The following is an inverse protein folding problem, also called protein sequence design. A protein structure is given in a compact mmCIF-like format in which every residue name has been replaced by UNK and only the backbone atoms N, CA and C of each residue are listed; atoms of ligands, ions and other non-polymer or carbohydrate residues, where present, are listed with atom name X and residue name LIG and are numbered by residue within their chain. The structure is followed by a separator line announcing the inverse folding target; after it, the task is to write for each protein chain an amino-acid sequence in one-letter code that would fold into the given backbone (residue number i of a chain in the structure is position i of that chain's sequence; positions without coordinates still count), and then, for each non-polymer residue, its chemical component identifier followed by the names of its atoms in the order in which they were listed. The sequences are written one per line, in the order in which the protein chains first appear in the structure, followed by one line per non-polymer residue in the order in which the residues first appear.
data_IF_119554486852
#
_entry.id   IF_119554486852
#
_cell.length_a   1.000
_cell.length_b   1.000
_cell.length_c   1.000
_cell.angle_alpha   90.00
_cell.angle_beta   90.00
_cell.angle_gamma   90.00
#
_symmetry.space_group_name_H-M   'P 1'
#
loop_
_entity.id
_entity.type
_entity.pdbx_description
1 polymer ?
#
# COMPACT_ATOMS: atom_id res chain seq x y z
N UNK A 1 -2.02 -8.13 -8.63
CA UNK A 1 -1.07 -8.80 -8.78
C UNK A 1 -0.40 -9.18 -10.01
N UNK A 2 -1.45 -9.96 -10.93
CA UNK A 2 -1.53 -10.06 -12.52
C UNK A 2 -1.50 -8.99 -13.37
N UNK A 3 -1.64 -7.88 -13.03
CA UNK A 3 -1.69 -6.80 -14.24
C UNK A 3 0.08 -6.42 -13.85
N UNK A 4 1.07 -6.08 -13.20
CA UNK A 4 2.23 -5.95 -12.49
C UNK A 4 3.45 -7.16 -13.18
N UNK A 5 2.74 -8.11 -13.70
CA UNK A 5 3.98 -9.34 -13.88
C UNK A 5 4.34 -9.67 -14.92
N UNK A 6 3.46 -8.66 -15.72
CA UNK A 6 3.56 -8.67 -17.39
C UNK A 6 3.06 -7.11 -18.05
N UNK A 7 3.56 -6.19 -17.69
CA UNK A 7 2.80 -5.01 -18.31
C UNK A 7 3.21 -4.65 -19.82
N UNK A 8 4.06 -5.44 -20.33
CA UNK A 8 4.01 -5.47 -21.80
C UNK A 8 2.63 -5.86 -22.40
N UNK A 9 2.14 -7.30 -22.33
CA UNK A 9 1.20 -7.93 -22.48
C UNK A 9 -0.30 -6.77 -21.80
N UNK A 10 -0.21 -6.46 -20.98
CA UNK A 10 -1.40 -5.34 -20.57
C UNK A 10 -1.67 -4.35 -21.40
N UNK A 11 -0.42 -4.05 -21.94
CA UNK A 11 -0.24 -2.86 -22.69
C UNK A 11 -1.09 -3.23 -24.28
N UNK A 12 -0.49 -4.35 -24.68
CA UNK A 12 -0.53 -5.49 -25.79
C UNK A 12 -2.44 -5.20 -25.58
N UNK A 13 -3.05 -5.64 -24.58
CA UNK A 13 -4.05 -5.83 -24.49
C UNK A 13 -4.96 -5.03 -24.72
N UNK A 14 -4.98 -3.85 -24.10
CA UNK A 14 -5.07 -2.91 -23.80
C UNK A 14 -5.69 -2.13 -25.47
N UNK A 15 -4.09 -1.73 -25.83
CA UNK A 15 -3.88 -1.30 -27.01
C UNK A 15 -4.77 -2.09 -28.40
N UNK A 16 -4.82 -3.68 -28.43
CA UNK A 16 -5.00 -4.39 -29.77
C UNK A 16 -6.73 -4.65 -29.12
N UNK A 17 -7.36 -4.90 -27.90
CA UNK A 17 -8.70 -5.64 -28.04
C UNK A 17 -9.43 -4.07 -27.13
N UNK A 18 -8.86 -3.20 -26.61
CA UNK A 18 -9.87 -2.70 -25.50
C UNK A 18 -9.80 -1.13 -26.54
N UNK A 19 -8.62 -0.52 -27.24
CA UNK A 19 -8.62 0.33 -27.91
C UNK A 19 -9.70 0.95 -28.88
N UNK A 20 -9.99 -0.43 -29.62
CA UNK A 20 -11.04 -0.24 -31.05
C UNK A 20 -12.56 -0.72 -30.23
N UNK A 21 -12.66 -0.95 -28.81
CA UNK A 21 -14.27 -1.30 -28.59
C UNK A 21 -14.73 0.03 -27.87
N UNK A 22 -15.84 0.19 -28.06
CA UNK A 22 -16.95 1.03 -27.60
C UNK A 22 -17.43 0.88 -26.73
N UNK A 23 -17.81 1.02 -25.60
CA UNK A 23 -18.74 0.74 -24.58
C UNK A 23 -17.97 -0.02 -23.26
N UNK A 24 -16.67 -0.17 -23.22
CA UNK A 24 -15.66 -0.56 -22.63
C UNK A 24 -15.55 0.19 -21.16
N UNK A 25 -16.26 -0.37 -20.05
CA UNK A 25 -15.48 0.20 -18.83
C UNK A 25 -14.49 -0.66 -17.71
N UNK A 26 -12.92 0.30 -18.25
CA UNK A 26 -12.16 -0.82 -17.35
C UNK A 26 -12.27 -0.72 -15.80
N UNK A 27 -12.44 -1.73 -15.21
CA UNK A 27 -12.96 -1.47 -13.91
C UNK A 27 -11.27 -2.14 -13.05
N UNK A 28 -10.54 -1.10 -12.71
CA UNK A 28 -9.13 -1.46 -11.87
C UNK A 28 -9.79 -1.35 -10.76
N UNK A 29 -9.72 -2.94 -10.21
CA UNK A 29 -9.97 -3.36 -8.94
C UNK A 29 -8.35 -3.37 -8.03
N UNK A 30 -8.08 -2.78 -7.05
CA UNK A 30 -6.86 -2.97 -5.87
C UNK A 30 -6.97 -4.02 -5.54
N UNK A 31 -5.96 -5.04 -6.13
CA UNK A 31 -6.13 -6.47 -6.03
C UNK A 31 -6.06 -6.62 -4.60
N UNK A 32 -5.79 -6.04 -3.64
CA UNK A 32 -5.99 -6.26 -1.75
C UNK A 32 -7.11 -6.06 -1.04
N UNK A 33 -8.31 -5.69 -1.79
CA UNK A 33 -9.42 -5.54 -1.33
C UNK A 33 -10.53 -5.43 -1.66
N UNK A 34 -11.59 -6.75 -1.64
CA UNK A 34 -12.94 -6.15 -1.86
C UNK A 34 -13.46 -5.29 -1.47
N UNK A 35 -13.49 -4.30 -0.66
CA UNK A 35 -13.85 -3.18 -0.37
C UNK A 35 -13.07 -2.14 -0.60
N UNK A 36 -13.40 -0.92 -1.00
CA UNK A 36 -13.15 0.55 -1.49
C UNK A 36 -11.90 0.39 -0.05
N UNK A 37 -10.52 0.63 0.42
CA UNK A 37 -10.12 0.81 1.27
C UNK A 37 -9.73 2.33 1.54
N UNK A 38 -11.12 2.57 2.30
CA UNK A 38 -10.41 4.08 2.95
C UNK A 38 -8.84 3.94 3.42
N UNK A 39 -7.91 4.71 2.53
CA UNK A 39 -6.91 5.05 2.81
C UNK A 39 -6.59 5.70 4.27
N UNK A 40 -6.66 5.09 5.21
CA UNK A 40 -6.98 5.94 6.60
C UNK A 40 -4.95 5.59 6.93
N UNK A 41 -5.34 7.59 6.93
CA UNK A 41 -3.65 7.61 7.07
C UNK A 41 -2.86 6.93 8.26
N UNK A 42 -3.30 5.89 9.35
CA UNK A 42 -3.23 4.68 10.45
C UNK A 42 -3.46 3.54 9.78
N UNK A 43 -2.67 2.43 10.20
CA UNK A 43 -3.13 1.08 9.76
C UNK A 43 -2.75 0.48 11.42
N UNK A 44 -3.64 -0.34 11.92
CA UNK A 44 -3.29 -0.90 12.86
C UNK A 44 -3.00 -2.65 12.76
N UNK A 45 -2.31 -3.41 13.33
CA UNK A 45 -1.82 -4.50 13.11
C UNK A 45 -1.98 -5.34 14.53
N UNK A 46 -3.00 -6.27 15.17
CA UNK A 46 -3.00 -6.88 15.87
C UNK A 46 -1.88 -8.25 16.03
N UNK A 47 -0.76 -8.37 16.66
CA UNK A 47 -0.67 -10.00 16.92
C UNK A 47 -1.00 -10.70 18.50
N UNK A 48 -2.27 -11.39 18.48
CA UNK A 48 -2.80 -11.78 19.65
C UNK A 48 -1.54 -12.72 20.06
N UNK A 49 -1.59 -12.87 21.59
CA UNK A 49 -0.67 -13.63 22.24
C UNK A 49 -0.39 -15.36 21.67
N UNK A 50 1.30 -15.57 21.54
CA UNK A 50 1.31 -16.43 20.78
C UNK A 50 1.84 -16.50 19.28
N UNK A 51 1.33 -15.23 18.73
CA UNK A 51 1.26 -15.17 17.40
C UNK A 51 2.31 -14.02 17.60
N UNK A 52 3.98 -14.05 17.21
CA UNK A 52 4.77 -13.13 17.33
C UNK A 52 4.76 -13.03 15.61
N UNK A 53 5.29 -11.25 16.18
CA UNK A 53 5.30 -10.25 14.78
C UNK A 53 6.24 -11.19 13.88
N UNK A 54 7.14 -11.57 14.13
CA UNK A 54 8.02 -12.09 13.61
C UNK A 54 7.82 -13.47 12.49
N UNK A 55 6.14 -13.86 12.65
CA UNK A 55 5.58 -14.67 12.00
C UNK A 55 5.34 -14.15 10.37
N UNK A 56 5.16 -13.08 10.24
CA UNK A 56 4.61 -12.26 9.37
C UNK A 56 5.56 -10.90 8.79
N UNK A 57 6.19 -10.18 9.97
CA UNK A 57 7.36 -9.32 9.61
C UNK A 57 8.77 -10.49 9.75
N UNK A 58 9.91 -10.11 8.57
CA UNK A 58 11.01 -10.52 8.65
C UNK A 58 12.22 -9.66 9.12
N UNK A 59 11.88 -8.16 8.84
CA UNK A 59 12.81 -7.27 8.87
C UNK A 59 12.10 -6.05 9.42
N UNK A 60 13.02 -5.50 10.34
CA UNK A 60 12.68 -3.70 10.71
C UNK A 60 13.84 -2.77 10.63
N UNK A 61 13.68 -2.03 10.11
CA UNK A 61 14.68 -0.87 10.15
C UNK A 61 14.55 0.39 10.88
N UNK A 62 15.75 1.01 11.37
CA UNK A 62 15.42 2.59 11.99
C UNK A 62 16.38 3.21 11.28
N UNK A 63 16.10 4.21 10.94
CA UNK A 63 16.95 5.32 10.29
C UNK A 63 16.35 7.06 10.33
N UNK A 64 17.11 7.76 10.47
CA UNK A 64 16.47 9.01 11.38
C UNK A 64 15.42 9.05 12.10
N UNK A 65 15.74 8.33 13.26
CA UNK A 65 14.37 8.21 14.57
C UNK A 65 13.26 7.35 13.74
N UNK A 66 13.24 6.60 12.43
CA UNK A 66 12.03 6.52 12.25
C UNK A 66 12.02 4.96 11.78
N UNK A 67 11.17 3.67 12.32
CA UNK A 67 10.80 2.66 11.84
C UNK A 67 10.32 2.28 11.14
N UNK A 68 10.46 1.41 10.39
CA UNK A 68 9.83 0.57 8.44
C UNK A 68 10.30 -0.55 8.86
N UNK A 69 9.69 -1.33 8.26
CA UNK A 69 9.30 -2.87 7.76
C UNK A 69 9.92 -2.83 6.35
N UNK A 70 10.99 -3.59 6.34
CA UNK A 70 12.23 -3.98 5.66
C UNK A 70 11.48 -5.19 4.25
N UNK A 71 10.96 -6.31 5.11
CA UNK A 71 10.97 -7.46 4.76
C UNK A 71 9.62 -8.16 5.64
N UNK A 72 8.52 -8.50 4.70
CA UNK A 72 7.90 -9.35 4.84
C UNK A 72 8.11 -11.13 4.72
N UNK A 73 7.60 -12.15 5.78
CA UNK A 73 8.26 -13.24 5.36
C UNK A 73 6.94 -13.98 5.27
N UNK A 74 5.38 -13.54 4.88
CA UNK A 74 4.36 -14.24 4.73
C UNK A 74 3.38 -13.03 5.07
N UNK A 75 1.57 -13.92 4.52
CA UNK A 75 0.49 -13.09 5.06
C UNK A 75 0.92 -12.96 6.86
N UNK A 76 0.01 -11.74 7.04
CA UNK A 76 -0.59 -11.74 8.21
C UNK A 76 -1.29 -10.19 8.76
N UNK A 77 -1.32 -9.90 9.83
CA UNK A 77 -2.44 -8.74 10.75
C UNK A 77 -1.92 -7.54 9.78
N UNK A 78 -0.90 -7.16 9.64
CA UNK A 78 -0.28 -5.79 8.58
C UNK A 78 -0.54 -5.90 7.56
N UNK A 79 -0.22 -6.81 7.02
CA UNK A 79 -0.34 -6.98 5.63
C UNK A 79 -2.15 -6.91 5.15
N UNK A 80 -3.45 -7.55 6.10
CA UNK A 80 -4.63 -7.12 6.24
C UNK A 80 -4.97 -5.85 6.32
N UNK A 81 -4.32 -5.29 7.62
CA UNK A 81 -4.24 -3.90 7.61
C UNK A 81 -4.17 -2.75 6.24
N UNK A 82 -3.37 -3.35 5.32
CA UNK A 82 -2.90 -2.55 4.27
C UNK A 82 -1.65 -1.67 4.94
N UNK A 83 -1.04 -2.21 5.37
CA UNK A 83 0.49 -2.21 5.81
C UNK A 83 1.89 -2.44 4.75
N UNK A 84 2.01 -0.94 4.21
CA UNK A 84 3.09 -1.25 3.18
C UNK A 84 4.87 -0.97 3.83
N UNK A 85 5.80 -1.64 3.59
CA UNK A 85 6.97 -1.53 3.44
C UNK A 85 7.51 0.04 3.63
N UNK A 86 6.92 0.84 3.05
CA UNK A 86 7.15 2.16 2.71
C UNK A 86 6.48 2.81 4.33
N UNK A 87 5.44 2.39 4.85
CA UNK A 87 5.07 2.68 6.29
C UNK A 87 5.99 2.63 7.31
N UNK A 88 5.54 3.84 8.23
CA UNK A 88 6.26 3.96 9.20
C UNK A 88 5.48 3.45 10.25
N UNK A 89 6.21 3.03 11.19
CA UNK A 89 5.58 2.59 12.58
C UNK A 89 5.99 3.50 13.74
N UNK A 90 4.56 4.40 14.22
CA UNK A 90 4.52 4.83 15.20
C UNK A 90 4.86 4.49 16.89
N UNK A 91 5.88 4.58 16.58
CA UNK A 91 6.81 4.04 18.08
C UNK A 91 5.58 4.33 19.35
N UNK A 92 5.71 6.00 19.30
CA UNK A 92 5.11 6.28 20.71
C UNK A 92 3.24 6.11 20.63
N UNK A 93 2.68 6.06 19.64
CA UNK A 93 1.56 4.98 19.60
C UNK A 93 1.70 3.93 20.20
N UNK A 94 2.48 3.17 19.23
CA UNK A 94 2.60 1.59 19.73
C UNK A 94 3.20 1.47 21.19
N UNK A 95 3.91 2.20 21.52
CA UNK A 95 4.21 1.98 23.24
C UNK A 95 2.90 2.41 23.96
N UNK A 96 2.30 3.46 23.58
CA UNK A 96 1.42 3.99 24.63
C UNK A 96 0.37 3.22 24.76
N UNK A 97 -0.13 2.18 23.31
CA UNK A 97 -1.35 1.28 23.34
C UNK A 97 -0.96 -0.06 23.61
N UNK A 98 0.37 0.05 24.03
CA UNK A 98 1.10 -2.17 24.54
C UNK A 98 1.61 -1.73 26.22
N UNK A 99 1.14 -0.53 27.23
CA UNK A 99 1.89 -0.51 27.98
C UNK A 99 2.07 -1.33 29.19
N UNK A 100 1.22 -2.08 28.71
CA UNK A 100 1.64 -3.57 30.03
C UNK A 100 2.64 -4.46 29.18
N UNK A 101 2.27 -4.95 27.46
CA UNK A 101 2.85 -6.19 26.98
C UNK A 101 4.16 -5.46 26.42
N UNK A 102 4.51 -4.68 26.66
CA UNK A 102 5.99 -4.18 26.07
C UNK A 102 6.74 -3.53 27.68
N UNK A 103 6.76 -3.85 28.41
CA UNK A 103 7.04 -2.96 29.88
C UNK A 103 9.05 -3.23 29.52
N UNK A 104 9.19 -3.87 28.68
CA UNK A 104 10.72 -4.19 28.27
C UNK A 104 11.44 -3.56 27.39
N UNK A 105 10.50 -3.34 26.59
CA UNK A 105 11.29 -2.44 25.43
C UNK A 105 10.48 -1.26 25.53
N UNK A 106 11.69 0.00 25.38
CA UNK A 106 11.41 1.39 25.72
C UNK A 106 11.62 2.28 23.75
N UNK A 107 11.65 3.46 23.12
CA UNK A 107 11.54 3.54 21.99
C UNK A 107 12.93 3.42 21.68
N UNK A 108 13.76 3.75 22.93
CA UNK A 108 15.58 4.34 22.76
C UNK A 108 15.77 2.63 22.13
N UNK A 109 15.49 1.64 22.89
CA UNK A 109 15.64 0.34 22.67
C UNK A 109 15.00 -0.26 21.30
N UNK A 110 14.25 0.07 20.94
CA UNK A 110 13.73 -0.01 19.51
C UNK A 110 14.17 0.50 18.69
N UNK A 111 14.48 1.57 18.26
CA UNK A 111 15.05 2.32 17.73
C UNK A 111 17.12 1.76 17.64
N UNK A 112 17.28 1.29 18.71
CA UNK A 112 18.80 1.14 18.50
C UNK A 112 18.80 -0.70 17.94
N UNK A 113 17.76 -1.11 17.85
CA UNK A 113 17.67 -2.69 17.62
C UNK A 113 15.71 -2.81 17.62
N UNK A 114 14.90 -2.34 16.10
CA UNK A 114 13.77 -2.41 15.64
C UNK A 114 13.63 -3.69 15.38
N UNK A 115 14.37 -4.98 15.40
CA UNK A 115 14.29 -6.12 15.31
C UNK A 115 14.31 -7.07 16.71
N UNK A 116 13.94 -6.06 17.84
CA UNK A 116 13.12 -6.76 19.35
C UNK A 116 12.09 -7.06 19.09
N UNK A 117 11.67 -6.33 17.54
CA UNK A 117 9.49 -6.14 18.05
C UNK A 117 9.54 -7.93 17.38
N UNK A 118 10.55 -8.54 16.59
CA UNK A 118 10.33 -9.59 15.99
C UNK A 118 9.47 -10.82 16.93
N UNK A 119 10.23 -10.70 18.38
CA UNK A 119 9.62 -11.50 19.22
C UNK A 119 8.21 -11.03 19.90
N UNK A 120 7.50 -10.23 19.70
CA UNK A 120 6.96 -9.52 20.73
C UNK A 120 5.26 -10.69 19.73
N UNK A 121 4.76 -10.63 20.82
CA UNK A 121 3.23 -11.10 20.97
C UNK A 121 2.04 -10.42 21.82
N UNK A 122 0.89 -10.53 21.41
CA UNK A 122 -0.16 -9.82 22.20
C UNK A 122 0.04 -8.26 22.40
N UNK A 123 0.80 -7.77 21.27
CA UNK A 123 0.45 -6.28 20.74
C UNK A 123 0.06 -6.08 19.64
N UNK A 124 -0.34 -4.53 19.89
CA UNK A 124 -0.53 -3.76 18.43
C UNK A 124 0.52 -3.12 18.17
N UNK A 125 0.65 -3.09 16.93
CA UNK A 125 1.61 -2.19 15.78
C UNK A 125 0.77 -0.75 15.15
N UNK A 126 1.36 0.24 15.22
CA UNK A 126 0.33 1.18 14.83
C UNK A 126 1.03 1.72 13.88
N UNK A 127 1.08 1.76 12.44
CA UNK A 127 1.70 2.34 11.39
C UNK A 127 1.08 3.35 10.86
N UNK A 128 2.00 4.46 10.52
CA UNK A 128 1.11 5.70 9.42
C UNK A 128 1.41 5.34 8.24
N UNK A 129 1.25 6.09 7.03
CA UNK A 129 1.43 6.64 6.18
C UNK A 129 2.39 7.86 5.99
N UNK A 130 3.56 8.22 5.52
CA UNK A 130 4.17 9.01 5.51
C UNK A 130 3.68 10.47 4.89
N UNK A 131 2.97 9.94 3.37
CA UNK A 131 2.42 10.86 2.30
C UNK A 131 0.75 10.68 2.58
N UNK A 132 -0.11 10.99 3.08
CA UNK A 132 -1.15 10.27 3.58
C UNK A 132 -2.28 11.04 2.38
N UNK A 133 -2.00 12.14 1.69
CA UNK A 133 -2.12 13.09 0.98
C UNK A 133 -1.86 12.70 -0.30
N UNK A 134 -2.61 12.19 -1.42
CA UNK A 134 -2.68 11.57 -3.14
C UNK A 134 -1.72 12.97 -3.50
N UNK A 135 -0.55 12.80 -4.16
CA UNK A 135 0.30 13.70 -4.84
C UNK A 135 -0.17 13.52 -6.08
N UNK A 136 -0.50 14.45 -7.09
CA UNK A 136 -0.68 13.95 -8.07
C UNK A 136 0.83 14.00 -8.68
N UNK A 137 1.36 13.11 -9.54
CA UNK A 137 2.74 13.16 -9.85
C UNK A 137 2.45 13.50 -11.30
N UNK A 138 1.48 12.95 -11.92
CA UNK A 138 1.53 13.16 -13.71
C UNK A 138 -0.11 13.30 -13.37
N UNK A 139 0.07 13.81 -15.04
CA UNK A 139 -1.53 13.74 -15.66
C UNK A 139 -1.24 13.74 -16.79
N UNK A 140 -2.47 12.52 -17.39
CA UNK A 140 -2.02 13.00 -18.70
C UNK A 140 -3.21 12.39 -19.40
N UNK A 141 -3.67 13.44 -20.85
CA UNK A 141 -5.03 13.54 -21.73
C UNK A 141 -4.66 12.87 -22.74
N UNK A 142 -5.52 12.26 -23.44
CA UNK A 142 -5.26 11.62 -25.11
C UNK A 142 -6.38 12.06 -25.74
N UNK A 143 -6.68 12.06 -26.60
CA UNK A 143 -7.37 12.79 -27.92
C UNK A 143 -7.94 11.12 -28.11
N UNK A 144 -9.14 11.52 -28.47
CA UNK A 144 -10.04 9.52 -29.13
C UNK A 144 -9.32 9.67 -30.49
N UNK A 145 -8.47 10.58 -31.19
CA UNK A 145 -7.54 10.27 -31.85
C UNK A 145 -6.52 9.90 -32.12
N UNK A 146 -5.59 9.51 -30.88
CA UNK A 146 -4.34 9.23 -30.59
C UNK A 146 -4.34 8.21 -30.94
N UNK A 147 -3.27 7.26 -31.98
CA UNK A 147 -2.89 6.09 -32.45
C UNK A 147 -2.51 5.13 -31.11
N UNK A 148 -2.59 5.50 -29.84
CA UNK A 148 -1.74 4.88 -28.66
C UNK A 148 -1.78 5.16 -27.69
N UNK A 149 -2.08 4.90 -26.56
CA UNK A 149 -2.01 4.98 -25.24
C UNK A 149 -0.62 5.21 -24.93
N UNK A 150 -0.14 6.42 -24.13
CA UNK A 150 1.22 6.56 -23.82
C UNK A 150 1.42 5.86 -22.71
N UNK A 151 2.61 5.69 -22.80
CA UNK A 151 3.13 5.30 -21.10
C UNK A 151 3.56 6.10 -20.78
N UNK A 152 3.66 6.61 -18.96
CA UNK A 152 4.59 7.09 -18.40
C UNK A 152 4.94 5.86 -17.14
N UNK A 153 5.88 6.25 -17.07
CA UNK A 153 6.95 6.25 -15.47
C UNK A 153 6.29 6.84 -14.75
N UNK A 154 5.95 6.08 -13.61
CA UNK A 154 5.31 6.79 -12.76
C UNK A 154 5.83 6.87 -11.38
N UNK A 155 6.53 8.01 -10.95
CA UNK A 155 7.14 7.78 -9.52
C UNK A 155 6.61 7.51 -8.43
N UNK A 156 6.75 6.53 -7.79
CA UNK A 156 5.93 6.12 -6.86
C UNK A 156 5.24 4.51 -6.42
N UNK A 157 4.66 3.78 -5.61
CA UNK A 157 4.06 2.58 -5.85
C UNK A 157 2.56 3.05 -5.87
N UNK A 158 1.95 4.09 -6.04
CA UNK A 158 0.21 4.26 -6.57
C UNK A 158 0.09 5.33 -7.65
N UNK A 159 -0.63 5.06 -7.80
CA UNK A 159 -1.55 6.42 -8.90
C UNK A 159 -2.97 6.10 -8.44
N UNK A 160 -3.30 7.49 -8.54
CA UNK A 160 -4.72 8.12 -8.73
C UNK A 160 -5.49 8.22 -10.01
N UNK A 161 -6.13 7.33 -10.87
CA UNK A 161 -7.10 7.77 -12.34
C UNK A 161 -8.40 8.54 -11.78
N UNK A 162 -8.13 9.82 -12.52
CA UNK A 162 -9.88 10.74 -12.65
C UNK A 162 -9.59 10.33 -14.41
N UNK A 163 -11.04 9.83 -14.57
CA UNK A 163 -11.71 9.59 -15.71
C UNK A 163 -13.04 10.94 -15.51
N UNK A 164 -12.75 11.74 -16.49
CA UNK A 164 -13.79 13.26 -17.13
C UNK A 164 -14.01 12.69 -18.78
N UNK A 165 -15.88 12.73 -18.81
CA UNK A 165 -15.89 12.20 -19.77
C UNK A 165 -16.48 13.98 -20.02
N UNK A 166 -16.19 14.13 -21.80
CA UNK A 166 -16.83 15.63 -22.24
C UNK A 166 -18.46 15.21 -21.99
N UNK A 167 -19.04 14.02 -21.53
CA UNK A 167 -20.82 13.74 -21.80
C UNK A 167 -21.67 13.36 -23.16
N UNK A 168 -20.89 13.59 -23.72
CA UNK A 168 -21.67 12.88 -24.75
C UNK A 168 -21.68 11.41 -25.04
N UNK A 169 -22.22 10.95 -23.70
CA UNK A 169 -22.62 9.39 -23.58
C UNK A 169 -23.76 9.29 -23.53
N UNK A 170 -25.04 10.16 -24.64
CA UNK A 170 -26.10 9.75 -24.96
C UNK A 170 -26.63 8.36 -25.62
N UNK A 171 -27.08 7.65 -25.15
CA UNK A 171 -27.43 6.39 -25.90
C UNK A 171 -28.07 6.50 -27.24
N UNK A 172 -28.44 5.82 -28.01
CA UNK A 172 -28.76 5.13 -28.84
C UNK A 172 -28.73 3.57 -28.83
#
# INVERSE_FOLDING_TARGET
DAAFGSIEELCRRLNEKLLPSSDVMLVFTNSCSPSKVALLPEARAFYAEGQAVGREIGSLSAAKGRVRITRFVGPGPAQVAGVRADWLLDLDRTLNHNSGSMSSLCGEVILANPNALLNASGVTLIFKQPHPIPTQKFEASGDAGSARWGFCELPGDFAEFVFSTDGDGGSQ
#
